data_IF_519557442199
#
_entry.id   IF_519557442199
#
_cell.length_a   1.000
_cell.length_b   1.000
_cell.length_c   1.000
_cell.angle_alpha   90.00
_cell.angle_beta   90.00
_cell.angle_gamma   90.00
#
_symmetry.space_group_name_H-M   'P 1'
#
loop_
_entity.id
_entity.type
_entity.pdbx_description
1 polymer ?
#
# COMPACT_ATOMS: atom_id res chain seq x y z
N UNK A 1 27.73 10.45 25.09
CA UNK A 1 26.62 9.19 24.95
C UNK A 1 25.16 9.29 24.39
N UNK A 2 24.85 10.53 24.79
CA UNK A 2 23.47 10.86 24.63
C UNK A 2 23.19 10.58 22.89
N UNK A 3 23.78 11.44 22.19
CA UNK A 3 23.42 11.02 20.53
C UNK A 3 23.44 10.11 20.05
N UNK A 4 24.64 9.37 20.66
CA UNK A 4 24.83 7.92 20.31
C UNK A 4 23.41 6.98 20.40
N UNK A 5 22.59 7.37 21.58
CA UNK A 5 21.57 6.77 21.97
C UNK A 5 20.31 7.18 21.06
N UNK A 6 20.23 8.25 20.82
CA UNK A 6 19.34 8.91 19.92
C UNK A 6 19.61 8.15 18.23
N UNK A 7 20.88 8.44 17.77
CA UNK A 7 20.73 7.39 16.75
C UNK A 7 20.08 6.06 16.48
N UNK A 8 20.70 5.47 17.45
CA UNK A 8 20.37 4.16 17.40
C UNK A 8 18.71 4.05 17.58
N UNK A 9 17.91 5.14 18.56
CA UNK A 9 16.86 5.00 18.90
C UNK A 9 15.75 5.04 17.34
N UNK A 10 16.40 6.13 16.43
CA UNK A 10 15.85 6.76 15.17
C UNK A 10 15.97 5.38 13.85
N UNK A 11 17.33 4.41 13.83
CA UNK A 11 16.97 3.75 13.53
C UNK A 11 16.38 2.63 13.39
N UNK A 12 16.11 2.29 14.85
CA UNK A 12 14.91 1.20 15.21
C UNK A 12 13.50 1.30 14.61
N UNK A 13 13.25 3.05 14.80
CA UNK A 13 11.84 3.42 15.02
C UNK A 13 11.69 2.86 12.93
N UNK A 14 13.08 3.44 11.88
CA UNK A 14 12.91 3.05 10.56
C UNK A 14 13.10 1.43 10.05
N UNK A 15 13.44 0.61 10.82
CA UNK A 15 13.60 -0.89 10.63
C UNK A 15 12.27 -1.19 11.09
N UNK A 16 11.27 -1.30 12.02
CA UNK A 16 10.20 -1.24 12.63
C UNK A 16 9.34 -0.87 11.73
N UNK A 17 9.23 0.28 11.16
CA UNK A 17 8.43 0.71 9.81
C UNK A 17 8.40 0.19 8.99
N UNK A 18 9.53 -0.20 8.35
CA UNK A 18 9.51 -1.09 7.08
C UNK A 18 9.16 -2.57 7.41
N UNK A 19 9.38 -3.12 8.74
CA UNK A 19 8.62 -4.48 9.04
C UNK A 19 7.51 -4.47 8.53
N UNK A 20 6.46 -3.46 9.18
CA UNK A 20 5.42 -3.48 8.93
C UNK A 20 4.49 -3.18 7.75
N UNK A 21 5.60 -2.34 7.33
CA UNK A 21 5.01 -2.18 5.32
C UNK A 21 5.34 -3.47 4.71
N UNK A 22 6.42 -4.66 5.40
CA UNK A 22 6.56 -5.79 4.67
C UNK A 22 5.51 -6.57 5.50
N UNK A 23 4.57 -6.64 6.20
CA UNK A 23 3.82 -7.43 6.64
C UNK A 23 2.12 -7.33 6.20
N UNK A 24 2.15 -5.74 6.06
CA UNK A 24 1.00 -5.08 5.16
C UNK A 24 0.88 -5.98 3.77
N UNK A 25 1.80 -6.21 3.15
CA UNK A 25 2.75 -6.31 1.65
C UNK A 25 1.90 -7.85 1.47
N UNK A 26 2.71 -8.55 2.72
CA UNK A 26 2.62 -10.01 2.83
C UNK A 26 0.93 -10.21 2.84
N UNK A 27 0.18 -9.56 3.93
CA UNK A 27 -1.36 -9.73 4.12
C UNK A 27 -2.24 -9.63 2.68
N UNK A 28 -1.56 -8.57 2.31
CA UNK A 28 -2.19 -7.56 0.79
C UNK A 28 -1.97 -8.79 -0.08
N UNK A 29 -0.65 -9.38 -0.92
CA UNK A 29 -0.65 -10.63 -1.75
C UNK A 29 -1.41 -11.98 -1.29
N UNK A 30 -1.78 -12.03 0.14
CA UNK A 30 -2.72 -13.40 0.81
C UNK A 30 -4.10 -12.73 0.47
N UNK A 31 -4.53 -12.31 0.79
CA UNK A 31 -5.54 -11.41 0.69
C UNK A 31 -6.11 -11.60 -0.47
N UNK A 32 -5.61 -11.07 -1.48
CA UNK A 32 -5.48 -10.92 -3.39
C UNK A 32 -5.08 -12.18 -3.93
N UNK A 33 -4.79 -13.03 -3.32
CA UNK A 33 -4.08 -14.64 -3.97
C UNK A 33 -2.58 -14.18 -5.10
N UNK A 34 -2.17 -12.90 -4.77
CA UNK A 34 -1.07 -12.27 -5.85
C UNK A 34 0.48 -13.01 -5.44
N UNK A 35 1.08 -13.35 -6.71
CA UNK A 35 2.46 -14.37 -6.40
C UNK A 35 2.92 -13.27 -8.08
N UNK A 36 4.59 -13.47 -7.33
CA UNK A 36 5.27 -12.74 -8.47
C UNK A 36 6.74 -13.03 -8.45
N UNK A 37 7.44 -13.11 -9.39
CA UNK A 37 8.71 -13.15 -9.53
C UNK A 37 9.46 -12.20 -8.38
N UNK A 38 10.52 -12.34 -8.30
CA UNK A 38 11.44 -11.48 -7.37
C UNK A 38 11.49 -9.75 -8.11
N UNK A 39 11.74 -9.70 -9.15
CA UNK A 39 11.91 -8.62 -9.37
C UNK A 39 10.50 -7.70 -9.54
N UNK A 40 9.48 -8.51 -9.80
CA UNK A 40 8.56 -8.22 -10.25
C UNK A 40 7.79 -7.45 -9.03
N UNK A 41 7.96 -8.74 -7.39
CA UNK A 41 7.89 -8.10 -6.33
C UNK A 41 7.99 -7.53 -5.49
N UNK A 42 8.93 -6.53 -6.00
CA UNK A 42 10.21 -5.54 -5.58
C UNK A 42 9.26 -3.96 -6.14
N UNK A 43 9.25 -4.01 -7.66
CA UNK A 43 8.46 -3.49 -8.52
C UNK A 43 7.01 -2.98 -7.76
N UNK A 44 5.89 -4.11 -7.32
CA UNK A 44 5.09 -4.06 -6.89
C UNK A 44 4.66 -3.82 -5.63
N UNK A 45 5.89 -3.89 -4.76
CA UNK A 45 5.89 -3.59 -3.60
C UNK A 45 6.01 -2.00 -3.43
N UNK A 46 6.92 -1.35 -4.50
CA UNK A 46 7.21 0.07 -4.44
C UNK A 46 5.89 0.45 -4.47
N UNK A 47 4.95 -0.03 -5.61
CA UNK A 47 3.71 0.80 -5.89
C UNK A 47 2.74 0.75 -4.94
N UNK A 48 2.86 -0.96 -4.27
CA UNK A 48 2.08 -0.76 -2.91
C UNK A 48 1.84 0.06 -2.16
N UNK A 49 3.31 0.93 -1.76
CA UNK A 49 3.84 1.71 -0.43
C UNK A 49 3.43 3.04 -1.13
N UNK A 50 3.21 3.84 -2.49
CA UNK A 50 2.96 5.05 -2.63
C UNK A 50 0.78 4.72 -2.83
N UNK A 51 0.28 3.64 -2.71
CA UNK A 51 -0.81 3.67 -2.50
C UNK A 51 -1.18 3.67 -1.26
N UNK A 52 -0.68 2.94 -0.40
CA UNK A 52 -1.14 2.83 1.19
C UNK A 52 -0.74 4.06 1.82
N UNK A 53 0.24 4.96 1.31
CA UNK A 53 0.28 6.48 1.70
C UNK A 53 -0.33 7.66 1.41
N UNK A 54 -1.11 7.08 -0.17
CA UNK A 54 -2.58 7.83 -0.89
C UNK A 54 -3.55 7.50 0.44
N UNK A 55 -3.47 6.01 0.47
CA UNK A 55 -4.89 5.66 1.49
C UNK A 55 -4.63 6.49 2.60
N UNK A 56 -3.41 6.41 3.68
CA UNK A 56 -2.99 6.83 4.62
C UNK A 56 -3.67 8.25 4.77
N UNK A 57 -3.26 9.71 3.74
CA UNK A 57 -3.73 10.85 3.54
C UNK A 57 -4.99 11.01 3.40
N UNK A 58 -6.00 10.32 2.65
CA UNK A 58 -7.51 10.21 2.42
C UNK A 58 -8.38 9.92 3.54
N UNK A 59 -7.48 9.03 4.78
CA UNK A 59 -8.25 8.73 5.79
C UNK A 59 -8.08 9.27 6.31
N UNK A 60 -6.89 10.28 6.79
CA UNK A 60 -6.39 11.00 7.86
C UNK A 60 -7.58 12.55 7.55
N UNK A 61 -7.30 12.98 6.47
CA UNK A 61 -8.44 14.06 5.82
C UNK A 61 -10.01 13.73 6.43
N UNK A 62 -10.24 12.08 5.72
CA UNK A 62 -11.97 11.95 6.08
C UNK A 62 -11.80 12.41 8.31
N UNK A 63 -10.88 11.37 8.35
CA UNK A 63 -10.49 11.51 10.15
C UNK A 63 -10.74 13.07 10.88
N UNK A 64 -10.01 14.29 9.75
CA UNK A 64 -9.98 15.72 10.15
C UNK A 64 -11.39 16.36 9.49
N UNK A 65 -12.50 15.57 8.82
CA UNK A 65 -13.63 15.68 8.90
C UNK A 65 -13.32 16.55 7.12
N UNK A 66 -12.57 16.77 6.33
CA UNK A 66 -11.77 17.43 5.04
C UNK A 66 -12.66 16.44 4.15
N UNK A 67 -12.57 15.18 4.18
CA UNK A 67 -13.08 14.41 3.12
C UNK A 67 -14.37 13.43 3.60
N UNK A 68 -15.52 13.22 3.13
CA UNK A 68 -16.36 12.61 3.38
C UNK A 68 -16.77 10.58 3.30
N UNK A 69 -15.55 10.68 2.03
CA UNK A 69 -14.90 8.96 1.97
C UNK A 69 -13.31 8.44 2.79
N UNK A 70 -13.73 7.31 2.61
CA UNK A 70 -12.54 6.22 3.32
C UNK A 70 -12.02 5.82 1.96
N UNK A 71 -10.55 5.20 1.80
CA UNK A 71 -9.68 4.68 1.14
C UNK A 71 -9.20 3.52 1.73
N UNK A 72 -9.53 2.19 0.92
CA UNK A 72 -8.94 0.88 1.54
C UNK A 72 -8.36 0.48 0.78
N UNK A 73 -7.18 -0.67 0.53
CA UNK A 73 -6.66 -1.66 -0.22
C UNK A 73 -8.21 -2.44 -0.75
N UNK A 74 -7.54 -2.50 -2.19
CA UNK A 74 -8.44 -3.44 -2.99
C UNK A 74 -7.75 -4.29 -4.03
N UNK A 75 -7.90 -4.96 -4.61
CA UNK A 75 -7.17 -5.80 -5.51
C UNK A 75 -6.19 -5.33 -6.83
N UNK A 76 -6.10 -4.08 -7.06
CA UNK A 76 -5.34 -3.33 -8.03
C UNK A 76 -4.71 -1.85 -7.17
N UNK A 77 -4.22 -2.21 -5.75
CA UNK A 77 -3.51 -1.18 -5.17
C UNK A 77 -2.35 -1.71 -5.31
N UNK A 78 -2.21 -2.11 -6.26
CA UNK A 78 -0.56 -2.58 -6.21
C UNK A 78 -0.09 -2.40 -8.10
N UNK A 79 -0.76 -1.44 -8.75
CA UNK A 79 -0.69 -1.36 -10.29
C UNK A 79 -0.52 0.09 -10.06
N UNK A 80 -0.09 0.66 -11.36
CA UNK A 80 -0.31 1.96 -11.67
C UNK A 80 -1.10 1.80 -12.35
N UNK A 81 -1.61 3.72 -12.70
CA UNK A 81 -2.70 4.12 -13.01
C UNK A 81 -3.24 3.23 -14.45
N UNK A 82 -2.15 3.18 -15.60
CA UNK A 82 -2.31 3.29 -16.71
C UNK A 82 -2.61 1.54 -16.71
N UNK A 83 -1.73 0.44 -15.97
CA UNK A 83 -2.06 -0.58 -15.81
C UNK A 83 -3.24 -0.83 -15.27
N UNK A 84 -4.26 -0.40 -14.56
CA UNK A 84 -5.53 -0.68 -13.98
C UNK A 84 -6.34 -0.38 -14.38
N UNK A 85 -6.62 0.83 -14.99
CA UNK A 85 -7.78 1.50 -15.92
C UNK A 85 -8.31 0.49 -16.86
N UNK A 86 -7.74 0.13 -17.69
CA UNK A 86 -8.13 -0.89 -18.82
C UNK A 86 -8.84 -2.45 -17.83
N UNK A 87 -8.02 -2.69 -17.11
CA UNK A 87 -8.57 -3.63 -16.17
C UNK A 87 -9.98 -3.69 -15.54
N UNK A 88 -9.65 -2.59 -14.61
CA UNK A 88 -10.97 -2.30 -13.87
C UNK A 88 -12.15 -2.20 -14.67
N UNK A 89 -12.18 -1.46 -16.16
CA UNK A 89 -12.73 -1.07 -17.24
C UNK A 89 -13.45 -2.46 -17.64
N UNK A 90 -12.35 -3.75 -18.19
CA UNK A 90 -12.96 -5.13 -18.40
C UNK A 90 -13.97 -5.65 -16.76
N UNK A 91 -13.36 -5.61 -15.68
CA UNK A 91 -14.01 -6.63 -14.82
C UNK A 91 -15.07 -5.66 -14.51
N UNK A 92 -15.60 -4.42 -14.81
CA UNK A 92 -16.79 -4.20 -14.40
C UNK A 92 -17.65 -4.21 -15.66
N UNK A 93 -17.16 -4.12 -16.89
CA UNK A 93 -18.01 -4.92 -18.15
C UNK A 93 -18.45 -6.19 -17.80
N UNK A 94 -17.48 -6.92 -17.39
CA UNK A 94 -18.01 -8.48 -16.73
C UNK A 94 -19.03 -8.60 -15.41
N UNK A 95 -19.04 -7.28 -14.81
CA UNK A 95 -19.76 -7.87 -13.15
C UNK A 95 -19.24 -8.19 -12.26
N UNK A 96 -17.44 -8.51 -12.79
CA UNK A 96 -16.59 -8.70 -11.78
C UNK A 96 -16.54 -8.01 -10.32
N UNK A 97 -16.34 -6.51 -10.84
CA UNK A 97 -16.54 -5.59 -9.75
C UNK A 97 -17.95 -4.76 -10.02
N UNK A 98 -18.23 -4.23 -8.99
CA UNK A 98 -19.31 -2.74 -8.85
C UNK A 98 -19.24 -1.42 -9.38
#
# INVERSE_FOLDING_TARGET
MFLKFVFISLLVSVIVAELCMKQQWSNFKKKYKKSYSKEEDHRRYGIFKDTVDYINMINKDHADGKSNWEAKLYYYSDYTEEEREPLEKADKLRGIIR
#
